data_IF_291493298653
#
_entry.id   IF_291493298653
#
_cell.length_a   1.000
_cell.length_b   1.000
_cell.length_c   1.000
_cell.angle_alpha   90.00
_cell.angle_beta   90.00
_cell.angle_gamma   90.00
#
_symmetry.space_group_name_H-M   'P 1'
#
loop_
_entity.id
_entity.type
_entity.pdbx_description
1 polymer ?
#
# COMPACT_ATOMS: atom_id res chain seq x y z
N UNK A 1 5.27 28.13 -61.39
CA UNK A 1 4.39 27.67 -60.27
C UNK A 1 5.15 27.73 -58.99
N UNK A 2 4.95 28.65 -58.13
CA UNK A 2 5.69 28.36 -56.87
C UNK A 2 5.52 27.15 -55.97
N UNK A 3 6.56 26.13 -56.51
CA UNK A 3 6.65 25.05 -55.24
C UNK A 3 7.04 24.92 -53.99
N UNK A 4 7.12 26.59 -53.40
CA UNK A 4 8.02 26.70 -52.10
C UNK A 4 6.98 27.04 -51.14
N UNK A 5 5.61 27.57 -51.72
CA UNK A 5 4.45 27.86 -50.75
C UNK A 5 3.32 26.12 -50.87
N UNK A 6 3.02 25.61 -51.65
CA UNK A 6 2.80 23.81 -51.17
C UNK A 6 3.72 23.12 -50.34
N UNK A 7 5.21 23.69 -50.12
CA UNK A 7 6.13 22.27 -49.76
C UNK A 7 5.62 23.48 -48.01
N UNK A 8 5.52 24.41 -47.40
CA UNK A 8 5.74 24.67 -46.46
C UNK A 8 3.99 24.41 -45.95
N UNK A 9 2.55 24.24 -46.50
CA UNK A 9 1.52 24.16 -46.02
C UNK A 9 1.68 22.38 -46.03
N UNK A 10 2.01 21.63 -46.76
CA UNK A 10 2.41 20.57 -46.56
C UNK A 10 3.06 19.90 -44.99
N UNK A 11 4.01 20.89 -44.65
CA UNK A 11 4.89 20.47 -43.75
C UNK A 11 4.31 21.41 -42.41
N UNK A 12 3.31 22.22 -42.84
CA UNK A 12 2.24 22.87 -41.57
C UNK A 12 1.81 21.84 -41.14
N UNK A 13 0.83 21.11 -42.24
CA UNK A 13 -0.25 19.79 -42.14
C UNK A 13 0.37 18.78 -41.67
N UNK A 14 1.76 18.36 -41.86
CA UNK A 14 2.29 17.02 -41.34
C UNK A 14 2.31 17.45 -39.52
N UNK A 15 2.86 18.40 -39.36
CA UNK A 15 3.61 19.08 -38.08
C UNK A 15 2.27 19.21 -37.31
N UNK A 16 1.17 19.68 -37.69
CA UNK A 16 0.28 19.75 -36.83
C UNK A 16 -0.81 17.90 -36.73
N UNK A 17 -0.67 17.24 -37.65
CA UNK A 17 -0.74 15.63 -37.73
C UNK A 17 -0.14 14.87 -36.44
N UNK A 18 1.02 15.16 -36.71
CA UNK A 18 2.02 14.83 -35.74
C UNK A 18 1.80 15.26 -34.38
N UNK A 19 1.78 16.47 -33.99
CA UNK A 19 1.49 16.62 -32.89
C UNK A 19 -0.05 16.63 -32.44
N UNK A 20 -1.04 16.47 -32.75
CA UNK A 20 -2.42 15.90 -32.97
C UNK A 20 -2.03 14.24 -32.51
N UNK A 21 -1.43 13.57 -32.74
CA UNK A 21 -0.90 12.28 -32.73
C UNK A 21 -0.46 12.00 -31.37
N UNK A 22 0.78 12.78 -31.35
CA UNK A 22 1.69 12.49 -29.85
C UNK A 22 0.75 12.94 -28.70
N UNK A 23 -0.23 14.09 -28.60
CA UNK A 23 -1.27 14.27 -27.62
C UNK A 23 -2.64 12.90 -27.65
N UNK A 24 -2.84 12.57 -28.49
CA UNK A 24 -3.88 11.79 -28.26
C UNK A 24 -3.53 10.06 -27.72
N UNK A 25 -2.25 10.15 -28.62
CA UNK A 25 -1.23 8.64 -27.99
C UNK A 25 -0.67 9.03 -26.18
N UNK A 26 -0.37 10.29 -25.87
CA UNK A 26 -0.32 10.76 -24.26
C UNK A 26 -1.54 10.36 -23.75
N UNK A 27 -2.84 10.47 -24.42
CA UNK A 27 -3.92 10.58 -23.23
C UNK A 27 -4.52 9.43 -23.20
N UNK A 28 -4.04 8.55 -24.42
CA UNK A 28 -4.32 7.26 -24.32
C UNK A 28 -3.76 6.08 -22.98
N UNK A 29 -2.09 6.70 -23.17
CA UNK A 29 -1.35 6.11 -21.82
C UNK A 29 -1.51 6.72 -19.98
N UNK A 30 -2.23 7.93 -20.62
CA UNK A 30 -2.96 8.55 -19.26
C UNK A 30 -3.99 7.39 -18.77
N UNK A 31 -5.10 7.36 -19.39
CA UNK A 31 -5.93 6.17 -18.94
C UNK A 31 -5.54 5.40 -19.21
N UNK A 32 -4.82 4.70 -19.56
CA UNK A 32 -4.40 3.08 -19.31
C UNK A 32 -3.37 3.32 -17.86
N UNK A 33 -2.84 4.42 -17.43
CA UNK A 33 -2.35 4.36 -15.93
C UNK A 33 -3.47 4.21 -14.78
N UNK A 34 -4.53 5.37 -15.20
CA UNK A 34 -5.90 5.68 -13.96
C UNK A 34 -6.32 4.17 -14.02
N UNK A 35 -6.86 3.74 -15.33
CA UNK A 35 -7.54 2.46 -14.79
C UNK A 35 -6.91 1.20 -14.31
N UNK A 36 -5.50 0.95 -14.73
CA UNK A 36 -4.45 0.07 -14.21
C UNK A 36 -4.07 0.29 -12.41
N UNK A 37 -4.59 1.74 -12.46
CA UNK A 37 -4.48 2.04 -10.64
C UNK A 37 -4.16 0.75 -9.81
N UNK A 38 -5.35 -0.17 -9.70
CA UNK A 38 -5.80 -0.54 -8.47
C UNK A 38 -5.06 -1.94 -8.51
N UNK A 39 -4.63 -2.59 -9.92
CA UNK A 39 -4.31 -3.83 -10.00
C UNK A 39 -2.51 -3.76 -10.94
N UNK A 40 -2.32 -2.40 -10.79
CA UNK A 40 -0.62 -2.21 -10.69
C UNK A 40 -0.26 -0.85 -10.62
N UNK A 41 -0.49 -0.30 -9.60
CA UNK A 41 0.23 0.76 -8.54
C UNK A 41 1.65 1.25 -9.56
N UNK A 42 2.42 0.17 -9.80
CA UNK A 42 4.07 0.45 -10.41
C UNK A 42 3.70 1.20 -11.64
N UNK A 43 2.93 1.00 -12.08
CA UNK A 43 2.66 1.62 -13.67
C UNK A 43 2.66 3.70 -13.29
N UNK A 44 1.83 3.78 -12.58
CA UNK A 44 1.79 4.77 -11.80
C UNK A 44 2.67 5.60 -11.11
N UNK A 45 3.33 5.00 -10.59
CA UNK A 45 4.61 5.27 -9.61
C UNK A 45 5.50 5.32 -10.65
N UNK A 46 6.30 4.36 -11.73
CA UNK A 46 6.97 4.56 -12.53
C UNK A 46 6.78 5.95 -13.43
N UNK A 47 5.50 6.10 -14.10
CA UNK A 47 5.18 7.73 -14.51
C UNK A 47 5.52 8.64 -13.91
N UNK A 48 4.94 8.80 -12.47
CA UNK A 48 5.06 9.95 -11.61
C UNK A 48 6.42 10.32 -10.99
N UNK A 49 7.72 9.16 -11.10
CA UNK A 49 9.30 9.31 -10.84
C UNK A 49 9.81 10.10 -12.49
N UNK A 50 9.38 9.70 -13.53
CA UNK A 50 9.73 9.65 -14.80
C UNK A 50 9.30 11.63 -14.86
N UNK A 51 8.32 11.54 -14.06
CA UNK A 51 7.79 13.19 -14.26
C UNK A 51 8.68 13.98 -13.74
N UNK A 52 8.68 13.60 -12.72
CA UNK A 52 9.44 14.07 -10.55
C UNK A 52 10.72 14.10 -10.86
N UNK A 53 11.55 13.58 -11.86
CA UNK A 53 12.93 13.38 -11.80
C UNK A 53 13.47 14.33 -12.07
N UNK A 54 12.56 15.80 -12.64
CA UNK A 54 13.07 17.02 -12.63
C UNK A 54 13.17 17.93 -11.84
N UNK A 55 12.33 17.37 -10.77
CA UNK A 55 11.46 17.80 -9.66
C UNK A 55 11.94 17.88 -8.44
N UNK A 56 13.56 16.79 -8.11
CA UNK A 56 14.12 15.49 -7.17
C UNK A 56 14.94 17.06 -6.20
N UNK A 57 14.69 18.43 -6.61
CA UNK A 57 14.97 19.58 -5.34
C UNK A 57 13.62 19.96 -5.15
N UNK A 58 12.63 19.46 -4.90
CA UNK A 58 11.57 20.28 -4.14
C UNK A 58 11.51 19.90 -2.65
N UNK A 59 11.58 20.91 -1.94
CA UNK A 59 12.09 21.14 -0.23
C UNK A 59 11.52 20.12 0.10
N UNK A 60 13.28 19.34 0.65
CA UNK A 60 13.09 18.14 1.26
C UNK A 60 12.82 18.67 3.36
N UNK A 61 11.63 19.96 3.20
CA UNK A 61 11.74 20.40 4.55
C UNK A 61 10.17 20.62 4.72
N UNK A 62 9.87 20.05 5.75
CA UNK A 62 8.38 20.08 6.39
C UNK A 62 8.37 20.85 7.68
N UNK A 63 7.25 22.07 7.50
CA UNK A 63 7.01 22.70 8.56
C UNK A 63 5.96 22.57 9.13
N UNK A 64 6.17 22.23 10.41
CA UNK A 64 4.56 22.54 11.45
C UNK A 64 4.83 23.39 12.67
N UNK A 65 4.29 24.58 13.00
CA UNK A 65 3.86 25.15 14.43
C UNK A 65 5.45 25.89 14.14
N UNK A 66 5.80 26.27 12.99
CA UNK A 66 7.29 26.94 12.77
C UNK A 66 8.41 26.58 13.07
N UNK A 67 8.03 25.13 13.18
CA UNK A 67 9.67 24.42 13.13
C UNK A 67 9.84 23.55 11.74
N UNK A 68 10.83 24.10 11.08
CA UNK A 68 11.03 23.65 9.55
C UNK A 68 12.24 22.09 9.92
N UNK A 69 12.07 21.36 9.34
CA UNK A 69 13.01 19.85 9.55
C UNK A 69 13.41 19.18 7.81
N UNK A 70 14.34 18.78 7.97
CA UNK A 70 15.08 17.96 6.87
C UNK A 70 15.55 16.60 7.37
N UNK A 71 15.35 16.42 8.45
CA UNK A 71 15.74 15.14 8.90
C UNK A 71 14.61 14.10 8.63
N UNK A 72 14.74 12.92 8.18
CA UNK A 72 13.96 11.90 8.19
C UNK A 72 13.45 11.84 9.61
N UNK A 73 13.86 11.59 10.71
CA UNK A 73 13.41 11.48 12.00
C UNK A 73 12.57 12.35 12.55
N UNK A 74 12.76 14.09 12.25
CA UNK A 74 12.50 15.03 12.96
C UNK A 74 11.29 15.10 11.76
N UNK A 75 11.01 14.71 10.96
CA UNK A 75 9.75 14.71 9.65
C UNK A 75 8.68 13.71 10.40
N UNK A 76 9.20 12.27 10.93
CA UNK A 76 8.43 11.94 11.36
C UNK A 76 7.78 12.52 12.95
N UNK A 77 8.45 12.90 13.58
CA UNK A 77 8.47 14.08 14.72
C UNK A 77 6.77 15.08 14.38
N UNK A 78 7.75 15.74 13.60
CA UNK A 78 6.50 17.06 13.74
C UNK A 78 4.79 16.33 12.61
N UNK A 79 4.90 15.33 11.77
CA UNK A 79 3.85 14.60 11.31
C UNK A 79 3.04 14.13 12.43
N UNK A 80 3.53 12.93 13.18
CA UNK A 80 2.90 12.86 14.53
C UNK A 80 2.10 14.38 15.42
N UNK A 81 2.98 15.41 15.74
CA UNK A 81 2.85 16.38 16.63
C UNK A 81 1.06 17.22 15.42
N UNK A 82 1.04 17.11 14.54
CA UNK A 82 0.54 17.59 13.65
C UNK A 82 -1.08 16.48 13.36
N UNK A 83 -0.85 14.80 13.10
CA UNK A 83 -1.68 14.57 13.00
C UNK A 83 -2.45 14.20 14.92
N UNK A 84 -1.80 14.40 15.85
CA UNK A 84 -2.21 14.25 17.36
C UNK A 84 -2.87 15.69 17.83
N UNK A 85 -2.42 16.51 16.76
CA UNK A 85 -3.69 18.03 17.23
C UNK A 85 -4.80 17.89 16.06
N UNK A 86 -4.95 17.10 15.13
CA UNK A 86 -6.26 17.24 14.45
C UNK A 86 -6.95 15.94 14.68
N UNK A 87 -6.60 15.01 15.60
CA UNK A 87 -7.15 14.25 16.28
C UNK A 87 -7.84 14.42 17.43
N UNK A 88 -9.29 14.38 17.20
CA UNK A 88 -10.22 14.62 18.54
C UNK A 88 -9.71 13.57 19.71
N UNK A 89 -9.19 14.26 20.96
CA UNK A 89 -8.65 13.50 21.90
C UNK A 89 -10.31 12.72 22.72
N UNK A 90 -10.29 11.34 22.80
CA UNK A 90 -11.54 11.47 23.43
C UNK A 90 -11.75 11.84 24.54
N UNK A 91 -12.87 12.18 24.60
CA UNK A 91 -13.51 13.20 25.37
C UNK A 91 -13.76 12.53 26.49
N UNK A 92 -12.91 13.16 27.78
CA UNK A 92 -13.06 12.83 29.11
C UNK A 92 -14.54 12.96 29.81
N UNK A 93 -15.03 13.50 28.87
CA UNK A 93 -16.52 13.87 28.88
C UNK A 93 -17.28 12.57 29.36
N UNK A 94 -17.79 12.08 30.88
CA UNK A 94 -18.54 10.58 31.29
C UNK A 94 -18.96 9.64 30.56
N UNK A 95 -17.76 8.37 30.91
CA UNK A 95 -18.19 7.46 30.52
C UNK A 95 -19.94 6.54 30.87
N UNK A 96 -20.93 7.97 31.51
CA UNK A 96 -21.95 7.47 31.54
C UNK A 96 -23.02 7.44 30.93
N UNK A 97 -23.00 7.54 29.70
CA UNK A 97 -23.87 7.16 28.16
C UNK A 97 -23.93 5.58 27.73
N UNK A 98 -23.03 5.11 27.41
CA UNK A 98 -22.60 4.44 26.52
C UNK A 98 -22.27 2.74 27.38
N UNK A 99 -22.63 2.74 28.69
CA UNK A 99 -22.87 1.46 29.73
C UNK A 99 -24.40 1.08 29.72
N UNK A 100 -24.99 1.94 29.38
CA UNK A 100 -26.24 1.33 30.23
C UNK A 100 -26.91 1.07 28.45
N UNK A 101 -26.78 1.34 27.64
CA UNK A 101 -27.70 0.72 26.02
C UNK A 101 -26.90 -0.41 25.64
N UNK A 102 -25.82 -1.10 26.19
CA UNK A 102 -25.44 -2.14 26.14
C UNK A 102 -26.22 -3.11 27.68
N UNK A 103 -27.54 -3.44 26.43
CA UNK A 103 -28.03 -5.16 26.80
C UNK A 103 -26.66 -6.14 26.99
N UNK A 104 -26.28 -6.70 27.79
CA UNK A 104 -25.12 -7.89 26.89
C UNK A 104 -25.54 -8.29 25.70
N UNK A 105 -24.28 -7.83 24.78
CA UNK A 105 -24.29 -8.39 23.48
C UNK A 105 -24.38 -9.90 24.02
N UNK A 106 -24.83 -11.14 23.44
CA UNK A 106 -24.29 -12.37 23.38
C UNK A 106 -23.22 -12.20 22.63
N UNK A 107 -21.90 -11.94 23.09
CA UNK A 107 -21.05 -11.89 22.59
C UNK A 107 -20.88 -13.34 22.14
N UNK A 108 -21.11 -13.55 21.20
CA UNK A 108 -20.34 -15.22 20.74
C UNK A 108 -19.10 -15.17 20.46
N UNK A 109 -18.65 -15.95 21.73
CA UNK A 109 -17.64 -15.92 22.34
C UNK A 109 -17.04 -17.19 20.86
N UNK A 110 -15.40 -16.50 20.05
CA UNK A 110 -15.12 -17.09 18.97
C UNK A 110 -14.42 -18.56 19.80
N UNK A 111 -14.94 -19.85 20.05
CA UNK A 111 -14.84 -20.78 21.07
C UNK A 111 -13.79 -21.52 19.81
N UNK A 112 -14.09 -21.95 19.12
CA UNK A 112 -14.04 -22.85 18.23
C UNK A 112 -13.90 -22.95 17.00
N UNK A 113 -12.33 -22.21 16.72
CA UNK A 113 -11.54 -21.84 15.21
C UNK A 113 -10.37 -23.29 15.53
N UNK A 114 -10.99 -23.87 14.37
CA UNK A 114 -9.84 -25.02 13.94
C UNK A 114 -9.41 -25.34 12.68
N UNK A 115 -8.09 -24.84 12.15
CA UNK A 115 -7.83 -24.44 10.81
C UNK A 115 -7.45 -26.10 10.21
N UNK A 116 -7.64 -26.69 8.65
CA UNK A 116 -7.12 -27.24 7.99
C UNK A 116 -6.00 -27.40 7.29
N UNK A 117 -4.99 -27.59 7.19
CA UNK A 117 -3.44 -27.96 6.36
C UNK A 117 -4.21 -27.76 5.27
N UNK A 118 -5.26 -27.79 4.47
CA UNK A 118 -5.82 -27.54 2.83
C UNK A 118 -5.41 -26.24 2.65
N UNK A 119 -6.06 -25.21 3.76
CA UNK A 119 -6.78 -23.69 4.18
C UNK A 119 -5.26 -22.91 4.33
N UNK A 120 -4.60 -23.44 5.73
CA UNK A 120 -2.80 -23.18 5.71
C UNK A 120 -2.11 -23.36 4.28
N UNK A 121 -2.15 -24.20 3.40
CA UNK A 121 -1.21 -24.29 2.29
C UNK A 121 -1.99 -23.25 1.20
N UNK A 122 -3.04 -23.11 0.95
CA UNK A 122 -3.77 -22.14 0.26
C UNK A 122 -3.00 -20.87 0.62
N UNK A 123 -3.21 -20.49 2.02
CA UNK A 123 -2.68 -19.59 2.61
C UNK A 123 -1.32 -18.81 2.15
N UNK A 124 -0.56 -20.17 2.16
CA UNK A 124 1.40 -19.74 1.68
C UNK A 124 1.36 -19.91 0.18
N UNK A 125 0.34 -20.76 -0.42
CA UNK A 125 0.14 -20.81 -2.08
C UNK A 125 0.44 -18.84 -2.53
N UNK A 126 -0.89 -18.72 -1.81
CA UNK A 126 -1.10 -17.00 -2.11
C UNK A 126 -0.24 -16.18 -1.55
N UNK A 127 0.61 -15.92 -1.19
CA UNK A 127 2.10 -15.09 -0.59
C UNK A 127 2.30 -14.12 -1.74
N UNK A 128 2.58 -12.88 -1.61
CA UNK A 128 2.94 -11.84 -2.48
C UNK A 128 4.55 -12.45 -2.38
N UNK A 129 5.04 -12.63 -3.36
CA UNK A 129 6.86 -13.26 -3.43
C UNK A 129 7.28 -11.75 -3.60
N UNK A 130 6.47 -10.60 -4.13
CA UNK A 130 7.45 -9.50 -3.81
C UNK A 130 7.42 -8.73 -2.15
N UNK A 131 6.89 -9.17 -1.40
CA UNK A 131 7.36 -8.77 0.30
C UNK A 131 9.15 -9.29 0.51
N UNK A 132 9.27 -8.16 1.26
CA UNK A 132 10.63 -8.87 1.71
C UNK A 132 10.34 -9.93 3.19
N UNK A 133 11.41 -10.56 3.19
CA UNK A 133 11.37 -11.73 4.60
C UNK A 133 10.90 -11.15 5.48
N UNK A 134 10.80 -12.00 6.36
CA UNK A 134 10.41 -11.53 7.99
C UNK A 134 11.66 -11.57 8.22
N UNK A 135 11.57 -11.61 9.80
CA UNK A 135 12.41 -11.58 10.83
C UNK A 135 13.44 -12.36 11.22
N UNK A 136 12.82 -13.62 10.23
CA UNK A 136 13.14 -14.98 10.47
C UNK A 136 14.12 -15.02 9.05
N UNK A 137 13.86 -14.08 8.10
CA UNK A 137 14.63 -14.75 6.96
C UNK A 137 14.46 -15.57 6.03
N UNK A 138 12.84 -16.11 6.40
CA UNK A 138 12.13 -16.76 5.02
C UNK A 138 12.31 -16.60 3.91
N UNK A 139 12.11 -16.71 2.90
CA UNK A 139 11.59 -15.49 2.14
C UNK A 139 10.34 -16.19 1.60
N UNK A 140 9.54 -15.39 1.11
CA UNK A 140 8.26 -15.69 1.20
C UNK A 140 8.40 -16.54 -0.54
N UNK A 141 8.56 -16.72 -1.03
CA UNK A 141 9.22 -17.85 -2.47
C UNK A 141 9.37 -19.06 -1.81
N UNK A 142 9.83 -19.41 -0.70
CA UNK A 142 10.18 -20.65 -0.04
C UNK A 142 8.80 -21.37 0.05
N UNK A 143 8.40 -20.10 1.04
CA UNK A 143 6.97 -20.77 1.95
C UNK A 143 5.51 -21.33 1.15
N UNK A 144 6.04 -20.35 -0.50
CA UNK A 144 5.07 -20.99 -1.57
C UNK A 144 4.99 -22.31 -2.50
N UNK A 145 6.74 -22.22 -2.43
CA UNK A 145 6.91 -23.68 -2.96
C UNK A 145 6.95 -24.45 -2.14
N UNK A 146 6.98 -24.60 -0.93
CA UNK A 146 7.38 -25.51 -0.14
C UNK A 146 5.61 -25.60 0.39
N UNK A 147 4.64 -25.13 0.35
CA UNK A 147 3.43 -24.80 1.23
C UNK A 147 2.68 -25.97 1.36
N UNK A 148 2.74 -27.01 0.64
CA UNK A 148 1.99 -28.74 0.72
C UNK A 148 2.71 -29.32 1.82
N UNK A 149 3.97 -29.32 1.73
CA UNK A 149 5.21 -29.98 3.21
C UNK A 149 5.25 -29.19 4.10
N UNK A 150 5.02 -27.75 4.59
CA UNK A 150 5.26 -26.91 5.28
C UNK A 150 3.20 -27.31 5.86
N UNK A 151 2.49 -26.94 5.02
CA UNK A 151 1.10 -26.64 6.17
C UNK A 151 0.86 -27.53 6.96
N UNK A 152 1.08 -28.98 7.22
CA UNK A 152 0.52 -29.78 8.63
C UNK A 152 1.04 -29.25 9.77
N UNK A 153 2.79 -28.93 9.81
CA UNK A 153 3.06 -28.44 10.94
C UNK A 153 3.08 -26.74 11.34
N UNK A 154 2.61 -26.38 10.07
CA UNK A 154 2.38 -24.37 10.99
C UNK A 154 0.92 -24.56 11.11
N UNK A 155 -0.15 -25.53 10.41
CA UNK A 155 -1.48 -25.76 10.90
C UNK A 155 -1.64 -26.13 12.45
N UNK A 156 -0.76 -27.10 12.87
CA UNK A 156 -0.64 -27.50 13.84
C UNK A 156 -0.34 -26.58 15.16
N UNK A 157 0.85 -25.83 14.84
CA UNK A 157 1.14 -24.78 15.88
C UNK A 157 0.55 -23.61 15.73
N UNK A 158 -0.59 -23.10 14.66
CA UNK A 158 -1.90 -22.14 14.89
C UNK A 158 -2.98 -23.17 15.65
N UNK A 159 -2.92 -24.20 15.33
CA UNK A 159 -4.28 -24.72 16.34
C UNK A 159 -3.80 -24.72 17.58
N UNK A 160 -2.69 -25.23 17.78
CA UNK A 160 -2.33 -24.95 19.46
C UNK A 160 -2.34 -23.68 19.50
N UNK A 161 -1.58 -22.51 19.21
CA UNK A 161 -1.71 -21.26 19.59
C UNK A 161 -3.43 -20.23 19.85
N UNK A 162 -4.25 -21.01 19.22
CA UNK A 162 -5.94 -20.99 18.94
C UNK A 162 -6.40 -21.32 20.05
N UNK A 163 -6.31 -22.69 20.17
CA UNK A 163 -7.04 -23.76 21.66
C UNK A 163 -6.53 -23.49 22.63
N UNK A 164 -5.18 -22.86 23.07
CA UNK A 164 -4.62 -22.16 24.33
C UNK A 164 -4.80 -20.86 24.66
N UNK A 165 -5.24 -20.51 23.39
CA UNK A 165 -4.98 -18.55 23.33
C UNK A 165 -3.60 -17.92 23.76
N UNK A 166 -2.65 -18.50 23.20
CA UNK A 166 -1.09 -18.15 23.57
C UNK A 166 -0.27 -17.67 22.49
N UNK A 167 -0.43 -16.94 22.44
CA UNK A 167 0.42 -16.58 20.71
C UNK A 167 2.09 -16.39 21.35
N UNK A 168 3.00 -16.73 20.60
CA UNK A 168 4.15 -16.63 20.24
C UNK A 168 4.78 -15.30 20.86
N UNK A 169 5.72 -15.04 21.91
CA UNK A 169 6.46 -13.84 21.94
C UNK A 169 6.82 -12.89 20.77
N UNK A 170 7.71 -14.03 20.19
CA UNK A 170 8.54 -13.75 18.53
C UNK A 170 7.18 -12.94 17.55
N UNK A 171 5.68 -13.52 17.92
CA UNK A 171 5.17 -13.09 16.51
C UNK A 171 4.32 -11.86 17.39
N UNK A 172 4.59 -11.35 18.32
CA UNK A 172 4.27 -9.80 19.09
C UNK A 172 5.26 -8.98 18.59
N UNK A 173 6.45 -9.47 18.23
CA UNK A 173 7.44 -8.25 17.83
C UNK A 173 7.79 -7.93 16.47
N UNK A 174 6.78 -8.41 15.76
CA UNK A 174 6.64 -7.60 14.35
C UNK A 174 5.87 -6.64 14.28
N UNK A 175 6.89 -6.08 13.41
CA UNK A 175 6.08 -4.33 13.07
C UNK A 175 5.59 -4.05 11.95
#
# INVERSE_FOLDING_TARGET
>A
MNRSATRKRKLRSLTQQTKRLIRRKHQEYLAKIESSFSVNPKLFWSYHKAILRHRANLHHEITFDGVTSKSAKDKATLFNAYLSSVFRSPSTGSKSGICDLLQPLEIEELSNITLNAEEVARSLYNLDTSKACGPDGIPTRLLQECSIQIAPSICELFNHSLHTGQIPSEWKSAN
#
